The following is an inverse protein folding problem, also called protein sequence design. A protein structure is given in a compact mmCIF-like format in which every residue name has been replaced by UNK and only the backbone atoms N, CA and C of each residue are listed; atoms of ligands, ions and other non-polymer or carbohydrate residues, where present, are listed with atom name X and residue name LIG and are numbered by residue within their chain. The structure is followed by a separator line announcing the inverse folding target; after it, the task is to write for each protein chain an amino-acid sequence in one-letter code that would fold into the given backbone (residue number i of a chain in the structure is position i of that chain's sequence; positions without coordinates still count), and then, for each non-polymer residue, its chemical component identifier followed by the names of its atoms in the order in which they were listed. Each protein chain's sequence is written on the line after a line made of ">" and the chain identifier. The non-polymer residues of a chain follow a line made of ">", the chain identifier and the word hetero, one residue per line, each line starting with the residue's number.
data_IF_867345316595
#
_entry.id   IF_867345316595
#
_cell.length_a   1.000
_cell.length_b   1.000
_cell.length_c   1.000
_cell.angle_alpha   90.00
_cell.angle_beta   90.00
_cell.angle_gamma   90.00
#
_symmetry.space_group_name_H-M   'P 1'
#
loop_
_entity.id
_entity.type
_entity.pdbx_description
1 polymer ?
#
# COMPACT_ATOMS: atom_id res chain seq x y z
N UNK A 1 -15.31 12.94 11.26
CA UNK A 1 -14.22 13.55 11.19
C UNK A 1 -13.39 13.90 12.31
N UNK A 2 -13.79 14.66 13.54
CA UNK A 2 -13.45 14.85 14.76
C UNK A 2 -12.46 14.25 15.13
N UNK A 3 -13.09 12.91 15.30
CA UNK A 3 -12.14 11.73 16.18
C UNK A 3 -11.04 11.06 15.26
N UNK A 4 -10.94 11.18 13.55
CA UNK A 4 -9.73 11.25 12.70
C UNK A 4 -8.53 11.84 12.90
N UNK A 5 -9.24 13.35 13.26
CA UNK A 5 -8.05 14.61 13.45
C UNK A 5 -7.49 14.44 14.76
N UNK A 6 -8.45 14.23 15.80
CA UNK A 6 -7.34 13.80 17.20
C UNK A 6 -6.60 12.25 16.89
N UNK A 7 -7.11 11.57 16.56
CA UNK A 7 -5.83 10.65 16.51
C UNK A 7 -4.80 10.71 15.63
N UNK A 8 -4.82 11.90 14.70
CA UNK A 8 -3.73 12.37 13.44
C UNK A 8 -2.90 13.34 14.50
N UNK A 9 -3.44 14.05 15.22
CA UNK A 9 -2.84 14.83 16.81
C UNK A 9 -2.11 14.28 17.85
N UNK A 10 -2.82 13.14 17.95
CA UNK A 10 -2.31 12.80 19.09
C UNK A 10 -0.61 11.98 18.79
N UNK A 11 -0.78 11.17 17.32
CA UNK A 11 0.34 11.03 17.01
C UNK A 11 1.56 11.92 17.05
N UNK A 12 1.31 13.00 16.76
CA UNK A 12 2.07 14.23 16.54
C UNK A 12 3.08 14.69 18.24
N UNK A 13 2.11 14.13 19.30
CA UNK A 13 2.61 14.84 20.46
C UNK A 13 3.43 13.78 21.83
N UNK A 14 3.53 12.56 21.03
CA UNK A 14 4.24 11.52 21.44
C UNK A 14 6.20 11.45 20.97
N UNK A 15 6.31 12.17 20.78
CA UNK A 15 7.64 12.14 19.88
C UNK A 15 9.08 12.77 20.79
N UNK A 16 8.65 13.08 21.60
CA UNK A 16 10.61 13.76 22.36
C UNK A 16 11.32 13.00 23.28
N UNK A 17 11.55 11.23 23.14
CA UNK A 17 12.71 11.00 23.45
C UNK A 17 12.90 9.41 23.13
N UNK A 18 13.80 10.45 22.08
CA UNK A 18 15.18 9.29 21.49
C UNK A 18 15.68 9.68 20.14
N UNK A 19 17.02 10.28 20.71
CA UNK A 19 18.51 10.81 20.17
C UNK A 19 18.99 9.28 19.45
N UNK A 20 18.53 8.35 18.61
CA UNK A 20 19.29 7.39 18.48
C UNK A 20 19.36 7.70 16.47
N UNK A 21 20.04 6.99 16.24
CA UNK A 21 20.51 7.40 14.58
C UNK A 21 19.51 6.28 13.78
N UNK A 22 18.74 6.50 13.64
CA UNK A 22 17.26 6.20 12.90
C UNK A 22 17.63 5.84 11.40
N UNK A 23 18.38 6.56 10.99
CA UNK A 23 18.79 5.76 9.38
C UNK A 23 20.02 5.61 9.08
N UNK A 24 20.43 4.13 9.32
CA UNK A 24 21.76 3.47 9.13
C UNK A 24 21.50 2.93 7.87
N UNK A 25 22.55 3.17 6.88
CA UNK A 25 22.28 2.44 5.92
C UNK A 25 22.95 0.72 6.09
N UNK A 26 22.19 0.30 4.99
CA UNK A 26 22.13 -1.52 4.99
C UNK A 26 21.10 -1.95 6.00
N UNK A 27 20.41 -0.89 6.76
CA UNK A 27 20.15 -1.67 7.96
C UNK A 27 18.31 -2.11 6.95
N UNK A 28 17.96 -3.35 7.39
CA UNK A 28 16.65 -4.07 6.80
C UNK A 28 15.61 -3.40 7.59
N UNK A 29 14.35 -3.95 6.98
CA UNK A 29 13.17 -4.05 7.26
C UNK A 29 11.78 -4.87 7.15
N UNK A 30 10.81 -5.12 8.16
CA UNK A 30 10.11 -5.97 7.63
C UNK A 30 8.78 -5.04 7.88
N UNK A 31 7.93 -5.07 6.73
CA UNK A 31 6.45 -3.90 6.94
C UNK A 31 5.17 -4.80 6.96
N UNK A 32 4.37 -4.40 7.57
CA UNK A 32 3.06 -5.21 7.57
C UNK A 32 2.00 -3.48 7.07
N UNK A 33 1.13 -3.64 5.91
CA UNK A 33 0.63 -2.52 5.76
C UNK A 33 -0.92 -2.89 5.14
N UNK A 34 -1.93 -2.07 5.45
CA UNK A 34 -3.16 -2.08 4.95
C UNK A 34 -3.49 -1.63 3.68
N UNK A 35 -3.85 -1.61 2.72
CA UNK A 35 -4.57 -0.93 2.01
C UNK A 35 -6.21 -0.95 1.68
N UNK A 36 -6.44 0.68 1.82
CA UNK A 36 -7.68 1.27 0.92
C UNK A 36 -7.84 1.96 0.34
N UNK A 37 -8.71 1.32 -0.95
CA UNK A 37 -8.92 1.75 -2.26
C UNK A 37 -9.67 3.04 -1.95
N UNK A 38 -9.09 3.98 -3.05
CA UNK A 38 -10.08 5.35 -2.46
C UNK A 38 -11.77 5.38 -3.13
N UNK A 39 -11.94 4.20 -3.69
CA UNK A 39 -13.64 4.57 -3.37
C UNK A 39 -13.90 3.39 -2.31
N UNK A 40 -13.03 2.84 -1.43
CA UNK A 40 -13.68 2.59 0.32
C UNK A 40 -14.26 3.87 1.13
N UNK A 41 -13.40 5.07 0.62
CA UNK A 41 -13.86 5.83 1.52
C UNK A 41 -15.48 6.95 0.84
N UNK A 42 -16.31 6.62 -0.04
CA UNK A 42 -17.22 6.24 -0.41
C UNK A 42 -18.18 5.21 -0.27
N UNK A 43 -17.16 4.04 -0.39
CA UNK A 43 -18.46 2.58 -0.09
C UNK A 43 -18.40 2.18 1.28
N UNK A 44 -18.95 0.90 1.62
CA UNK A 44 -18.42 0.50 2.82
C UNK A 44 -17.32 -0.40 2.67
N UNK A 45 -16.78 0.06 4.16
CA UNK A 45 -15.46 -0.33 4.10
C UNK A 45 -15.17 -1.46 3.89
N UNK A 46 -15.50 -2.58 4.35
CA UNK A 46 -15.37 -4.05 4.44
C UNK A 46 -15.64 -4.83 2.99
N UNK A 47 -16.10 -4.17 2.31
CA UNK A 47 -15.72 -4.82 1.36
C UNK A 47 -15.10 -4.73 -0.11
N UNK A 48 -14.17 -3.77 0.37
CA UNK A 48 -12.59 -3.69 -0.49
C UNK A 48 -11.56 -3.55 0.40
N UNK A 49 -10.58 -4.50 0.34
CA UNK A 49 -9.40 -4.23 1.39
C UNK A 49 -8.02 -4.81 0.31
N UNK A 50 -6.98 -4.66 1.00
CA UNK A 50 -5.73 -5.37 0.56
C UNK A 50 -5.11 -5.49 1.63
N UNK A 51 -4.08 -6.52 1.64
CA UNK A 51 -2.76 -6.20 2.32
C UNK A 51 -1.36 -6.64 1.82
N UNK A 52 -0.38 -5.90 2.38
CA UNK A 52 1.14 -5.43 1.62
C UNK A 52 1.68 -6.23 2.78
N UNK A 53 2.76 -7.06 2.48
CA UNK A 53 3.89 -7.48 3.21
C UNK A 53 5.10 -7.04 2.47
N UNK A 54 5.97 -6.10 3.12
CA UNK A 54 7.04 -5.45 2.70
C UNK A 54 8.41 -5.82 2.97
N UNK A 55 9.05 -5.65 2.44
CA UNK A 55 10.89 -5.76 2.77
C UNK A 55 11.68 -4.77 2.58
N UNK A 56 11.69 -4.12 3.19
CA UNK A 56 13.02 -2.62 2.92
C UNK A 56 14.59 -2.50 2.76
N UNK A 57 15.30 -2.26 2.97
CA UNK A 57 16.75 -2.07 2.43
C UNK A 57 17.35 -0.46 2.69
N UNK A 58 18.04 -0.09 3.40
CA UNK A 58 18.38 1.49 3.55
C UNK A 58 19.95 1.60 2.54
N UNK A 59 19.44 2.46 2.16
CA UNK A 59 20.36 3.38 1.41
C UNK A 59 20.92 4.19 2.18
N UNK A 60 21.65 5.22 1.45
CA UNK A 60 22.20 6.47 2.05
C UNK A 60 21.46 7.71 1.81
N UNK A 61 21.85 8.65 2.68
CA UNK A 61 20.55 9.75 2.29
C UNK A 61 19.54 9.41 2.85
N UNK A 62 18.75 8.56 3.58
CA UNK A 62 17.22 8.34 4.22
C UNK A 62 16.64 7.51 3.39
N UNK A 63 16.77 7.26 1.66
CA UNK A 63 16.60 6.50 0.51
C UNK A 63 16.67 5.10 1.19
N UNK A 64 15.71 4.70 0.51
CA UNK A 64 15.90 2.86 0.19
C UNK A 64 15.19 1.96 -0.71
N UNK A 65 15.50 0.98 -0.48
CA UNK A 65 14.90 0.23 -1.59
C UNK A 65 14.10 -0.87 -1.11
N UNK A 66 12.64 -0.71 -1.72
CA UNK A 66 11.48 -1.72 -1.70
C UNK A 66 11.12 -2.90 -2.35
N UNK A 67 10.76 -3.53 -1.63
CA UNK A 67 10.01 -5.01 -2.65
C UNK A 67 8.73 -5.25 -1.65
N UNK A 68 7.93 -5.71 -2.58
CA UNK A 68 6.36 -5.76 -1.74
C UNK A 68 5.57 -7.00 -2.27
N UNK A 69 4.77 -7.48 -1.35
CA UNK A 69 3.83 -8.92 -1.63
C UNK A 69 2.49 -8.04 -1.29
N UNK A 70 1.88 -7.97 -2.52
CA UNK A 70 0.31 -7.10 -2.02
C UNK A 70 -0.50 -8.69 -2.69
N UNK A 71 -1.59 -8.50 -1.83
CA UNK A 71 -2.57 -8.98 -1.95
C UNK A 71 -4.29 -8.10 -2.04
N UNK A 72 -4.87 -7.61 -2.67
CA UNK A 72 -5.99 -6.96 -3.25
C UNK A 72 -7.38 -7.71 -3.45
N UNK A 73 -8.51 -7.09 -2.74
CA UNK A 73 -9.74 -7.70 -2.99
C UNK A 73 -10.58 -6.81 -3.12
N UNK A 74 -11.58 -6.77 -4.37
CA UNK A 74 -12.45 -5.53 -4.79
C UNK A 74 -13.65 -6.27 -5.09
N UNK A 75 -14.79 -6.16 -4.42
CA UNK A 75 -16.86 -6.15 -5.07
C UNK A 75 -16.64 -5.38 -5.89
N UNK A 76 -16.88 -5.91 -7.56
CA UNK A 76 -18.11 -5.12 -8.92
C UNK A 76 -18.92 -5.02 -8.59
N UNK A 77 -19.70 -4.60 -8.45
CA UNK A 77 -21.62 -4.30 -8.27
C UNK A 77 -21.54 -4.97 -10.42
N UNK A 78 -22.59 -5.67 -10.22
CA UNK A 78 -23.25 -6.18 -11.40
C UNK A 78 -24.79 -6.77 -11.13
N UNK A 79 -25.48 -6.18 -11.89
CA UNK A 79 -27.28 -6.08 -11.39
C UNK A 79 -27.71 -6.04 -9.81
N UNK A 80 -27.70 -7.20 -9.21
CA UNK A 80 -28.04 -7.78 -7.98
C UNK A 80 -27.02 -8.17 -7.17
N UNK A 81 -25.70 -8.23 -7.89
CA UNK A 81 -25.00 -9.53 -7.57
C UNK A 81 -23.26 -8.76 -7.42
N UNK A 82 -22.34 -8.91 -6.38
CA UNK A 82 -21.25 -8.75 -6.60
C UNK A 82 -19.93 -9.52 -7.12
N UNK A 83 -18.96 -9.23 -7.77
CA UNK A 83 -18.11 -10.07 -8.64
C UNK A 83 -17.27 -9.62 -7.89
N UNK A 84 -16.34 -10.45 -7.38
CA UNK A 84 -15.25 -10.37 -6.32
C UNK A 84 -13.98 -10.62 -7.54
N UNK A 85 -13.12 -9.34 -7.32
CA UNK A 85 -11.68 -9.67 -8.08
C UNK A 85 -10.74 -9.44 -7.03
N UNK A 86 -9.90 -10.63 -7.22
CA UNK A 86 -8.65 -10.93 -6.65
C UNK A 86 -7.41 -10.46 -7.29
N UNK A 87 -6.72 -9.78 -6.51
CA UNK A 87 -5.08 -9.43 -7.17
C UNK A 87 -3.92 -9.75 -6.17
N UNK A 88 -2.62 -10.64 -6.77
CA UNK A 88 -2.14 -10.97 -6.43
C UNK A 88 -0.46 -10.27 -7.18
N UNK A 89 -0.29 -8.96 -6.17
CA UNK A 89 0.65 -7.86 -7.06
C UNK A 89 2.06 -8.27 -6.48
N UNK A 90 3.35 -8.23 -6.46
CA UNK A 90 4.45 -8.30 -6.57
C UNK A 90 4.98 -7.07 -7.11
N UNK A 91 5.89 -6.07 -6.16
CA UNK A 91 5.88 -4.91 -6.16
C UNK A 91 7.88 -4.95 -5.69
N UNK A 92 8.29 -3.48 -6.52
CA UNK A 92 9.90 -3.57 -6.67
C UNK A 92 10.29 -2.24 -6.69
N UNK A 93 10.98 -1.58 -6.18
CA UNK A 93 11.14 0.08 -6.24
C UNK A 93 12.33 0.41 -5.60
N UNK A 94 11.96 1.67 -5.78
CA UNK A 94 13.28 2.82 -4.43
C UNK A 94 12.48 3.61 -4.37
N UNK A 95 12.91 4.67 -2.81
CA UNK A 95 12.12 5.10 -2.62
C UNK A 95 13.46 6.33 -1.92
N UNK A 96 12.69 7.29 -2.50
CA UNK A 96 13.52 8.70 -1.72
C UNK A 96 12.92 9.60 -1.25
N UNK A 97 14.26 10.20 -0.46
CA UNK A 97 13.96 10.97 1.42
C UNK A 97 13.67 12.35 0.67
N UNK A 98 12.53 12.82 0.68
CA UNK A 98 12.08 14.23 0.26
C UNK A 98 12.69 15.48 1.18
N UNK A 99 12.25 14.90 2.11
CA UNK A 99 11.76 15.96 3.47
C UNK A 99 12.07 14.92 4.78
N UNK A 100 12.94 15.79 5.42
CA UNK A 100 12.90 14.82 7.02
C UNK A 100 13.14 15.88 8.47
N UNK A 101 12.59 15.55 9.38
CA UNK A 101 12.59 16.53 10.42
C UNK A 101 14.66 16.38 11.33
N UNK A 102 14.46 17.22 11.56
CA UNK A 102 15.74 17.61 12.37
C UNK A 102 16.55 16.49 13.00
N UNK A 103 15.31 15.80 13.93
CA UNK A 103 15.86 14.43 14.56
C UNK A 103 15.25 13.13 14.18
N UNK A 104 14.99 13.19 12.52
CA UNK A 104 14.50 12.06 12.09
C UNK A 104 13.72 11.33 12.43
N UNK A 105 12.63 11.80 12.95
CA UNK A 105 11.38 11.15 13.69
C UNK A 105 10.29 11.19 12.76
N UNK A 106 10.17 12.38 11.78
CA UNK A 106 9.31 12.05 10.61
C UNK A 106 9.83 12.68 9.30
N UNK A 107 9.54 11.34 8.65
CA UNK A 107 10.44 11.62 7.18
C UNK A 107 9.06 11.65 6.27
N UNK A 108 9.27 12.68 4.62
CA UNK A 108 8.18 12.49 3.82
C UNK A 108 9.25 11.85 2.59
N UNK A 109 8.57 10.87 2.14
CA UNK A 109 9.26 10.02 1.00
C UNK A 109 8.77 9.93 -0.30
N UNK A 110 8.93 10.13 -1.53
CA UNK A 110 8.75 9.28 -2.70
C UNK A 110 9.37 8.36 -3.18
N UNK A 111 8.39 7.42 -3.17
CA UNK A 111 8.22 6.33 -3.57
C UNK A 111 7.63 5.93 -5.21
N UNK A 112 8.61 5.30 -6.13
CA UNK A 112 8.65 4.33 -7.66
C UNK A 112 9.00 3.00 -7.58
N UNK A 113 7.67 2.30 -7.82
CA UNK A 113 7.80 0.97 -8.36
C UNK A 113 7.31 0.57 -9.30
N UNK A 114 8.08 -0.98 -9.61
CA UNK A 114 7.43 -1.91 -10.70
C UNK A 114 6.61 -2.56 -10.41
N UNK A 115 5.34 -2.93 -10.68
CA UNK A 115 4.32 -3.86 -10.23
C UNK A 115 4.44 -5.16 -11.49
N UNK A 116 4.13 -6.31 -10.81
CA UNK A 116 3.84 -7.72 -11.74
C UNK A 116 3.38 -8.14 -10.76
N UNK A 117 1.80 -8.69 -11.50
CA UNK A 117 0.56 -9.38 -11.05
C UNK A 117 -0.43 -10.25 -11.72
N UNK A 118 -1.20 -10.90 -10.87
CA UNK A 118 -2.52 -11.60 -11.42
C UNK A 118 -3.81 -11.38 -10.77
N UNK A 119 -4.43 -11.25 -11.51
CA UNK A 119 -5.75 -11.01 -11.52
C UNK A 119 -6.43 -11.89 -11.62
N UNK A 120 -7.23 -12.41 -10.66
CA UNK A 120 -8.25 -13.38 -10.31
C UNK A 120 -9.79 -13.15 -10.42
N UNK A 121 -11.00 -13.06 -11.73
CA UNK A 121 -12.14 -12.56 -11.30
C UNK A 121 -12.90 -13.54 -11.19
N UNK A 122 -14.29 -13.60 -10.49
CA UNK A 122 -15.07 -14.29 -10.06
C UNK A 122 -14.67 -16.17 -9.17
N UNK A 123 -13.39 -16.09 -8.57
CA UNK A 123 -12.53 -17.54 -8.30
C UNK A 123 -12.78 -18.40 -9.36
N UNK A 124 -11.92 -17.52 -10.64
CA UNK A 124 -12.03 -18.43 -12.14
C UNK A 124 -13.34 -19.42 -12.47
N UNK A 125 -14.65 -18.78 -11.82
CA UNK A 125 -15.62 -19.21 -12.21
C UNK A 125 -16.16 -18.53 -13.65
N UNK A 126 -16.27 -18.71 -14.66
CA UNK A 126 -16.81 -18.45 -16.46
C UNK A 126 -18.35 -18.10 -15.64
N UNK A 127 -19.09 -19.35 -15.48
CA UNK A 127 -20.39 -19.09 -14.88
C UNK A 127 -20.99 -18.48 -13.96
N UNK A 128 -21.72 -17.16 -14.36
CA UNK A 128 -22.40 -16.59 -13.08
C UNK A 128 -23.52 -16.98 -12.88
N UNK A 129 -23.51 -16.48 -11.42
CA UNK A 129 -25.47 -17.44 -10.77
C UNK A 129 -26.75 -16.58 -11.99
N UNK A 130 -26.47 -16.05 -12.70
CA UNK A 130 -27.53 -15.48 -13.39
C UNK A 130 -27.89 -15.90 -14.77
N UNK A 131 -26.83 -16.91 -14.80
CA UNK A 131 -26.36 -17.58 -16.68
C UNK A 131 -25.62 -16.65 -17.15
N UNK A 132 -25.09 -16.04 -16.93
CA UNK A 132 -24.02 -15.13 -17.72
C UNK A 132 -22.76 -15.63 -17.63
N UNK A 133 -21.68 -15.77 -18.81
CA UNK A 133 -20.46 -15.50 -18.71
C UNK A 133 -19.63 -15.18 -19.05
N UNK A 134 -18.56 -14.88 -18.20
CA UNK A 134 -17.59 -13.62 -17.92
C UNK A 134 -16.55 -14.59 -18.69
N UNK A 135 -16.35 -13.23 -20.19
CA UNK A 135 -15.05 -13.76 -20.99
C UNK A 135 -13.73 -13.82 -20.78
N UNK A 136 -13.79 -12.62 -19.40
CA UNK A 136 -11.96 -12.77 -19.16
C UNK A 136 -11.86 -13.30 -17.55
N UNK A 137 -11.38 -14.65 -17.19
CA UNK A 137 -11.50 -15.13 -15.74
C UNK A 137 -10.40 -14.53 -15.12
N UNK A 138 -9.41 -13.97 -15.65
CA UNK A 138 -7.78 -14.46 -15.10
C UNK A 138 -7.22 -13.50 -15.99
N UNK A 139 -6.54 -13.07 -15.97
CA UNK A 139 -5.32 -11.91 -16.02
C UNK A 139 -3.76 -11.69 -15.76
N UNK A 140 -2.85 -11.41 -16.47
CA UNK A 140 -1.54 -11.16 -16.17
C UNK A 140 -1.57 -9.66 -15.88
N UNK A 141 -1.18 -9.24 -15.30
CA UNK A 141 -0.66 -7.34 -14.56
C UNK A 141 0.73 -7.03 -14.62
N UNK A 142 0.52 -6.26 -15.33
CA UNK A 142 1.99 -5.30 -15.09
C UNK A 142 1.81 -3.84 -14.92
N UNK A 143 2.84 -3.30 -14.71
CA UNK A 143 2.73 -1.71 -14.38
C UNK A 143 3.89 -1.08 -13.21
N UNK A 144 3.31 0.19 -12.90
CA UNK A 144 3.75 1.15 -11.95
C UNK A 144 3.26 1.83 -11.02
N UNK A 145 3.68 2.06 -10.15
CA UNK A 145 2.85 2.80 -9.28
C UNK A 145 4.08 3.83 -8.70
N UNK A 146 3.92 5.14 -8.49
CA UNK A 146 4.28 6.20 -7.47
C UNK A 146 3.40 6.79 -6.56
N UNK A 147 3.69 7.33 -4.99
CA UNK A 147 3.51 7.44 -4.22
C UNK A 147 4.18 8.48 -3.24
N UNK A 148 3.21 9.10 -2.66
CA UNK A 148 4.08 9.39 -1.04
C UNK A 148 4.03 9.03 0.34
N UNK A 149 5.14 8.97 0.66
CA UNK A 149 4.76 7.90 2.25
C UNK A 149 5.81 8.63 3.26
N UNK A 150 4.43 9.10 4.27
CA UNK A 150 5.14 9.47 5.94
C UNK A 150 5.52 8.75 6.83
N UNK A 151 6.50 8.60 7.35
CA UNK A 151 7.30 7.28 8.23
C UNK A 151 7.74 8.18 9.60
N UNK A 152 6.69 7.62 10.01
CA UNK A 152 7.48 8.27 12.05
C UNK A 152 7.77 7.45 12.87
N UNK A 153 8.84 7.69 13.38
CA UNK A 153 9.76 6.53 14.31
C UNK A 153 8.64 6.65 15.32
N UNK A 154 8.60 5.22 15.93
CA UNK A 154 8.05 5.96 17.09
C UNK A 154 9.23 5.12 18.45
N UNK A 155 10.07 4.23 18.03
CA UNK A 155 11.09 3.77 18.35
C UNK A 155 12.20 3.42 17.28
N UNK A 156 13.39 3.18 17.85
CA UNK A 156 14.33 2.93 17.44
C UNK A 156 14.21 1.47 15.92
N UNK A 157 13.32 0.94 16.63
CA UNK A 157 12.98 -0.39 15.48
C UNK A 157 11.64 -0.24 15.32
N UNK A 158 10.63 0.52 15.14
CA UNK A 158 9.12 0.45 14.88
C UNK A 158 8.93 1.83 13.79
N UNK A 159 8.36 1.44 12.89
CA UNK A 159 7.88 2.83 12.34
C UNK A 159 6.54 2.79 12.02
N UNK A 160 5.68 3.43 12.34
CA UNK A 160 4.47 3.86 11.25
C UNK A 160 4.41 4.51 9.72
N UNK A 161 3.87 3.73 9.03
CA UNK A 161 3.66 3.99 7.77
C UNK A 161 2.66 4.60 7.34
N UNK A 162 2.29 5.66 7.06
CA UNK A 162 0.97 6.32 6.15
C UNK A 162 1.81 7.12 4.74
N UNK A 163 0.94 6.16 3.97
CA UNK A 163 0.84 6.42 2.27
C UNK A 163 -0.33 6.72 1.52
N UNK A 164 -0.34 7.71 0.71
CA UNK A 164 -0.98 7.75 -0.59
C UNK A 164 -0.21 7.30 -1.92
N UNK A 165 -0.69 6.49 -2.52
CA UNK A 165 -0.30 5.81 -4.20
C UNK A 165 -1.38 6.06 -5.11
N UNK A 166 -0.67 5.71 -6.58
CA UNK A 166 -1.49 5.96 -7.24
C UNK A 166 -0.51 4.88 -8.45
N UNK A 167 -1.39 3.77 -9.00
CA UNK A 167 -0.80 2.48 -9.33
C UNK A 167 -1.31 2.57 -10.84
N UNK A 168 -0.62 2.52 -12.17
CA UNK A 168 -1.17 1.82 -13.19
C UNK A 168 -1.22 0.97 -13.73
N UNK A 169 -1.81 0.10 -14.00
CA UNK A 169 -2.13 -1.26 -14.36
C UNK A 169 -2.53 -1.74 -15.80
N UNK A 170 -1.87 -1.88 -16.23
CA UNK A 170 -2.14 -3.04 -17.84
C UNK A 170 -1.96 -4.44 -17.86
N UNK A 171 -2.87 -4.49 -18.48
CA UNK A 171 -3.48 -6.29 -18.32
C UNK A 171 -4.85 -6.47 -17.65
N UNK A 172 -4.86 -5.62 -16.92
CA UNK A 172 -6.48 -5.34 -16.43
C UNK A 172 -7.92 -5.26 -16.93
N UNK A 173 -8.57 -5.96 -16.91
CA UNK A 173 -10.01 -6.03 -17.29
C UNK A 173 -10.90 -4.38 -17.01
N UNK A 174 -10.17 -3.92 -15.86
CA UNK A 174 -10.71 -2.97 -15.20
C UNK A 174 -10.08 -1.61 -15.16
N UNK A 175 -10.33 -0.65 -14.37
CA UNK A 175 -9.49 0.75 -14.47
C UNK A 175 -8.24 0.60 -14.98
N UNK A 176 -7.33 1.08 -15.44
CA UNK A 176 -6.28 1.48 -14.94
C UNK A 176 -5.48 2.32 -14.29
N UNK A 177 -6.00 3.54 -13.67
CA UNK A 177 -5.02 3.91 -12.67
C UNK A 177 -6.35 3.83 -11.08
N UNK A 178 -4.83 3.62 -10.33
CA UNK A 178 -5.86 3.22 -9.27
C UNK A 178 -5.03 3.89 -8.30
N UNK A 179 -5.94 4.72 -7.71
CA UNK A 179 -5.29 5.30 -6.11
C UNK A 179 -5.68 4.67 -5.53
N UNK A 180 -4.93 4.62 -4.01
CA UNK A 180 -4.84 3.96 -2.52
C UNK A 180 -4.34 4.61 -1.75
N UNK A 181 -4.73 4.78 -0.46
CA UNK A 181 -4.19 4.90 0.70
C UNK A 181 -3.61 3.64 1.45
N UNK A 182 -2.72 3.81 1.84
CA UNK A 182 -2.17 2.86 2.84
C UNK A 182 -1.57 3.06 4.11
N UNK A 183 -1.95 2.40 5.39
CA UNK A 183 -1.40 2.33 6.53
C UNK A 183 -0.84 1.22 7.30
N UNK A 184 0.46 1.35 8.21
CA UNK A 184 0.63 -0.03 8.38
C UNK A 184 2.43 0.10 9.35
N UNK A 185 3.15 -0.71 10.15
CA UNK A 185 3.95 -0.55 10.91
C UNK A 185 5.30 -1.54 9.99
N UNK A 186 6.03 -0.51 10.07
CA UNK A 186 7.75 -1.25 9.72
C UNK A 186 8.70 -1.64 11.44
N UNK A 187 8.95 -3.19 11.12
CA UNK A 187 10.02 -3.33 11.95
C UNK A 187 11.40 -2.89 11.09
N UNK A 188 12.48 -2.79 12.23
CA UNK A 188 13.90 -2.36 11.60
C UNK A 188 14.91 -3.48 12.35
N UNK A 189 15.48 -3.51 11.82
CA UNK A 189 16.77 -4.59 12.63
C UNK A 189 18.28 -4.71 11.93
#
# INVERSE_FOLDING_TARGET
>A
MLRIITCICLCFLGGSIAQAQRLLPKQKGISFSWIAPAEAFTSSFSDDFGVQLGYSINAKRGNYKHFALEYQRRLYPYKSLNIPVERYIGAGGYSFALISDSSKTVALNLGVEALLGYEVVNHSKSLLPDGALLTNENNFLYGAQIGLQVETYLSDHFLVLCSGKVAALWGSSFELLRPCATVGLRYMF
#
